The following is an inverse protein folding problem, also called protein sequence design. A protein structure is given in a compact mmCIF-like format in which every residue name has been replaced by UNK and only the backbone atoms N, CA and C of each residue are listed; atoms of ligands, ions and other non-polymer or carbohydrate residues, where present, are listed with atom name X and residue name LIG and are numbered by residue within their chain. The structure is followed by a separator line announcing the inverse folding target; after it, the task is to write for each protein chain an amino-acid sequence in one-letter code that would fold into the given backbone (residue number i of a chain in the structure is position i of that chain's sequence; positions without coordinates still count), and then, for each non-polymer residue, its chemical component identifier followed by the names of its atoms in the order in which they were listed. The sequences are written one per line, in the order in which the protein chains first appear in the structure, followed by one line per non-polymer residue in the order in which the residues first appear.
data_IF_779994255452
#
_entry.id   IF_779994255452
#
_cell.length_a   1.000
_cell.length_b   1.000
_cell.length_c   1.000
_cell.angle_alpha   90.00
_cell.angle_beta   90.00
_cell.angle_gamma   90.00
#
_symmetry.space_group_name_H-M   'P 1'
#
loop_
_entity.id
_entity.type
_entity.pdbx_description
1 polymer ?
#
# COMPACT_ATOMS: atom_id res chain seq x y z
N UNK A 1 -4.76 -31.45 8.29
CA UNK A 1 -5.71 -29.95 7.65
C UNK A 1 -5.65 -29.65 6.58
N UNK A 2 -6.58 -29.86 5.38
CA UNK A 2 -6.51 -29.63 3.66
C UNK A 2 -6.37 -28.06 3.77
N UNK A 3 -5.32 -27.57 2.74
CA UNK A 3 -4.77 -26.45 2.19
C UNK A 3 -5.88 -25.63 2.23
N UNK A 4 -6.17 -24.57 2.12
CA UNK A 4 -7.04 -23.79 1.55
C UNK A 4 -6.76 -23.30 -0.31
N UNK A 5 -7.73 -23.67 -0.74
CA UNK A 5 -7.88 -23.81 -2.25
C UNK A 5 -6.88 -22.57 -3.16
N UNK A 6 -6.94 -21.34 -2.15
CA UNK A 6 -6.16 -20.38 -2.93
C UNK A 6 -4.51 -20.36 -2.86
N UNK A 7 -4.18 -21.51 -2.02
CA UNK A 7 -2.87 -21.48 -1.41
C UNK A 7 -2.56 -22.62 -2.32
N UNK A 8 -3.08 -23.45 -2.88
CA UNK A 8 -2.75 -24.73 -3.27
C UNK A 8 -2.21 -24.46 -5.05
N UNK A 9 -1.06 -24.67 -5.53
CA UNK A 9 0.03 -24.37 -6.62
C UNK A 9 -0.58 -24.97 -7.66
N UNK A 10 -0.59 -26.34 -7.71
CA UNK A 10 -0.92 -27.20 -8.30
C UNK A 10 -2.92 -26.93 -9.11
N UNK A 11 -3.92 -26.01 -8.09
CA UNK A 11 -5.03 -25.95 -8.99
C UNK A 11 -5.11 -24.53 -9.71
N UNK A 12 -5.79 -24.66 -10.43
CA UNK A 12 -6.03 -23.40 -11.76
C UNK A 12 -6.03 -21.98 -10.86
N UNK A 13 -5.07 -20.95 -12.13
CA UNK A 13 -5.37 -19.88 -10.91
C UNK A 13 -6.72 -19.31 -11.14
N UNK A 14 -7.69 -19.10 -11.89
CA UNK A 14 -9.31 -19.00 -12.03
C UNK A 14 -9.90 -19.53 -10.45
N UNK A 15 -9.58 -20.56 -10.10
CA UNK A 15 -10.22 -21.52 -9.09
C UNK A 15 -9.55 -21.16 -8.12
N UNK A 16 -8.32 -20.64 -7.73
CA UNK A 16 -7.41 -20.20 -6.07
C UNK A 16 -7.84 -18.38 -6.27
N UNK A 17 -7.95 -17.81 -7.17
CA UNK A 17 -8.61 -16.39 -7.53
C UNK A 17 -10.35 -16.33 -6.91
N UNK A 18 -11.02 -17.05 -7.62
CA UNK A 18 -12.65 -17.42 -6.59
C UNK A 18 -12.50 -17.59 -5.32
N UNK A 19 -11.88 -18.69 -4.77
CA UNK A 19 -11.90 -19.26 -3.21
C UNK A 19 -10.94 -18.25 -2.79
N UNK A 20 -10.11 -17.64 -2.77
CA UNK A 20 -9.76 -15.96 -2.12
C UNK A 20 -10.54 -15.00 -1.92
N UNK A 21 -11.68 -14.86 -3.48
CA UNK A 21 -12.26 -13.26 -3.48
C UNK A 21 -13.78 -13.70 -2.80
N UNK A 22 -13.48 -15.22 -2.63
CA UNK A 22 -15.00 -15.43 -2.09
C UNK A 22 -14.55 -15.68 0.16
N UNK A 23 -13.64 -15.67 0.15
CA UNK A 23 -13.50 -15.67 1.85
C UNK A 23 -13.26 -14.33 2.25
N UNK A 24 -13.39 -13.26 1.25
CA UNK A 24 -12.98 -11.91 1.74
C UNK A 24 -14.20 -11.13 1.84
N UNK A 25 -14.18 -10.10 2.93
CA UNK A 25 -15.13 -8.87 3.01
C UNK A 25 -14.90 -8.08 2.17
N UNK A 26 -16.19 -7.39 1.62
CA UNK A 26 -15.81 -5.92 1.16
C UNK A 26 -14.88 -5.52 1.16
N UNK A 27 -14.95 -4.72 2.65
CA UNK A 27 -13.36 -3.83 3.18
C UNK A 27 -12.03 -4.52 2.54
N UNK A 28 -11.42 -5.72 2.75
CA UNK A 28 -10.82 -6.03 2.26
C UNK A 28 -10.71 -6.38 0.87
N UNK A 29 -11.65 -6.41 0.07
CA UNK A 29 -11.35 -6.40 -1.77
C UNK A 29 -11.32 -5.02 -1.44
N UNK A 30 -11.77 -4.22 -1.24
CA UNK A 30 -11.64 -2.74 -1.58
C UNK A 30 -10.08 -2.41 -1.20
N UNK A 31 -9.48 -2.79 -0.19
CA UNK A 31 -8.33 -2.65 0.55
C UNK A 31 -7.21 -3.26 -0.67
N UNK A 32 -7.71 -4.03 -1.64
CA UNK A 32 -6.39 -4.62 -2.51
C UNK A 32 -6.29 -3.57 -3.87
N UNK A 33 -7.58 -2.65 -3.96
CA UNK A 33 -7.87 -2.15 -5.04
C UNK A 33 -7.51 -0.41 -4.63
N UNK A 34 -7.84 -0.04 -3.25
CA UNK A 34 -7.56 1.28 -3.00
C UNK A 34 -6.52 2.16 -3.04
N UNK A 35 -6.62 3.11 -3.47
CA UNK A 35 -5.81 4.51 -3.74
C UNK A 35 -6.48 6.23 -3.54
N UNK A 36 -7.03 6.07 -2.13
CA UNK A 36 -7.35 7.44 -1.98
C UNK A 36 -6.72 8.13 -0.92
N UNK A 37 -5.04 7.70 -0.96
CA UNK A 37 -3.95 8.60 0.08
C UNK A 37 -3.09 8.55 -1.43
N UNK A 38 -2.85 9.89 -1.45
CA UNK A 38 -1.63 10.32 -1.76
C UNK A 38 -0.33 9.74 -1.49
N UNK A 39 0.91 9.09 -1.88
CA UNK A 39 1.53 8.73 -1.41
C UNK A 39 2.69 9.46 -0.64
N UNK A 40 3.14 11.17 -0.92
CA UNK A 40 3.74 11.91 -0.29
C UNK A 40 2.66 12.33 1.50
N UNK A 41 1.48 11.82 1.54
CA UNK A 41 0.85 11.81 2.79
C UNK A 41 0.97 10.74 3.55
N UNK A 42 1.36 9.75 2.90
CA UNK A 42 1.63 8.51 3.85
C UNK A 42 3.03 8.64 4.16
N UNK A 43 3.68 9.34 4.47
CA UNK A 43 5.11 8.96 5.29
C UNK A 43 5.87 11.17 5.46
N UNK A 44 6.67 10.51 6.27
CA UNK A 44 6.94 12.61 7.22
C UNK A 44 8.65 11.83 7.71
N UNK A 45 9.24 13.34 7.24
CA UNK A 45 10.96 13.09 7.66
C UNK A 45 10.51 13.00 8.89
N UNK A 46 11.62 11.67 9.70
CA UNK A 46 11.98 11.84 11.20
C UNK A 46 13.56 11.58 11.18
N UNK A 47 14.10 12.36 11.98
CA UNK A 47 15.86 12.73 12.00
C UNK A 47 16.36 12.41 10.46
N UNK A 48 17.38 11.14 10.41
CA UNK A 48 17.84 11.04 9.37
C UNK A 48 16.53 9.90 7.67
N UNK A 49 15.61 9.93 8.47
CA UNK A 49 15.06 9.19 7.50
C UNK A 49 13.47 9.20 7.37
N UNK A 50 12.50 8.27 7.52
CA UNK A 50 11.42 8.48 7.17
C UNK A 50 10.30 7.46 8.01
N UNK A 51 9.06 7.87 8.36
CA UNK A 51 8.32 7.67 9.32
C UNK A 51 7.32 7.04 8.51
N UNK A 52 5.96 6.55 8.72
CA UNK A 52 4.84 6.07 8.59
C UNK A 52 4.25 7.22 9.14
N UNK A 53 2.93 7.86 8.44
CA UNK A 53 1.94 8.66 9.24
C UNK A 53 0.97 8.05 9.78
N UNK A 54 0.53 8.62 10.67
CA UNK A 54 -0.73 8.13 11.52
C UNK A 54 -1.99 7.89 10.78
N UNK A 55 -2.02 8.76 9.80
CA UNK A 55 -2.86 8.80 8.52
C UNK A 55 -2.89 7.48 7.64
N UNK A 56 -1.62 7.16 7.29
CA UNK A 56 -1.39 6.06 6.61
C UNK A 56 -1.80 4.41 7.23
N UNK A 57 -0.93 4.62 8.67
CA UNK A 57 -1.81 3.57 9.55
C UNK A 57 -3.26 2.89 9.63
N UNK A 58 -4.09 4.38 9.58
CA UNK A 58 -5.28 4.63 9.64
C UNK A 58 -6.07 4.07 8.29
N UNK A 59 -5.66 4.39 7.44
CA UNK A 59 -5.77 4.38 6.16
C UNK A 59 -6.12 2.89 5.81
N UNK A 60 -4.97 1.90 6.61
CA UNK A 60 -4.97 0.42 5.95
C UNK A 60 -5.31 -0.42 6.89
N UNK A 61 -5.61 0.50 7.98
CA UNK A 61 -6.37 -0.38 9.33
C UNK A 61 -8.08 -0.04 9.03
N UNK A 62 -8.71 0.78 8.21
CA UNK A 62 -9.76 0.85 7.88
C UNK A 62 -10.08 -0.25 6.28
N UNK A 63 -9.23 -0.49 6.00
CA UNK A 63 -9.39 -1.63 4.51
C UNK A 63 -8.86 -2.80 4.58
N UNK A 64 -8.15 -3.00 5.75
CA UNK A 64 -6.90 -4.68 5.74
C UNK A 64 -6.38 -4.08 4.67
N UNK A 65 -6.24 -3.18 4.43
CA UNK A 65 -4.43 -3.17 2.62
C UNK A 65 -4.67 -1.83 2.27
N UNK A 66 -4.02 -1.26 2.01
CA UNK A 66 -3.43 -0.09 1.49
C UNK A 66 -4.11 -0.21 -0.71
N UNK A 67 -3.81 -0.91 -1.19
CA UNK A 67 -3.79 -0.94 -2.46
C UNK A 67 -2.88 -0.38 -3.76
N UNK A 68 -3.21 0.88 -4.14
CA UNK A 68 -1.58 1.68 -4.56
C UNK A 68 -1.67 2.49 -4.11
N UNK A 69 -0.31 3.31 -3.84
CA UNK A 69 0.00 5.00 -3.58
C UNK A 69 0.84 5.37 -4.79
N UNK A 70 -0.21 6.27 -5.27
CA UNK A 70 -0.15 7.22 -6.22
C UNK A 70 0.94 8.28 -5.76
N UNK A 71 2.22 8.46 -6.26
CA UNK A 71 2.98 9.71 -6.05
C UNK A 71 4.02 9.26 -4.66
N UNK A 72 4.23 8.28 -4.43
CA UNK A 72 4.95 7.88 -2.85
C UNK A 72 5.86 8.61 -3.32
N UNK A 73 7.02 8.95 -4.26
CA UNK A 73 8.62 9.56 -4.21
C UNK A 73 8.67 11.02 -4.88
N UNK A 74 7.12 11.73 -5.47
CA UNK A 74 7.01 12.86 -5.71
C UNK A 74 7.26 14.17 -4.89
N UNK A 75 8.69 14.69 -5.02
CA UNK A 75 8.59 15.37 -4.09
C UNK A 75 8.84 17.28 -5.28
N UNK A 76 7.86 17.45 -5.68
CA UNK A 76 7.83 19.00 -6.60
C UNK A 76 6.55 19.49 -6.19
N UNK A 77 6.36 20.73 -6.86
CA UNK A 77 5.16 21.67 -6.21
C UNK A 77 4.21 21.29 -6.18
N UNK A 78 3.70 20.55 -6.94
CA UNK A 78 2.27 19.80 -7.41
C UNK A 78 2.19 18.90 -5.96
N UNK A 79 3.02 18.04 -5.15
CA UNK A 79 2.84 17.30 -4.35
C UNK A 79 2.60 18.41 -3.12
N UNK A 80 3.27 19.48 -3.18
CA UNK A 80 3.50 20.58 -1.81
C UNK A 80 4.64 20.21 -0.68
N UNK A 81 5.54 18.81 -1.31
CA UNK A 81 6.73 18.44 -0.39
C UNK A 81 7.87 18.86 -1.52
N UNK A 82 8.90 19.30 -0.81
CA UNK A 82 10.28 19.16 -1.62
C UNK A 82 11.16 17.96 -1.12
N UNK A 83 12.70 18.06 -1.21
CA UNK A 83 13.41 17.54 -0.88
C UNK A 83 14.04 17.57 0.62
N UNK A 84 13.57 18.40 1.48
CA UNK A 84 13.64 19.03 2.54
C UNK A 84 12.74 18.02 3.47
N UNK A 85 11.84 17.86 2.91
CA UNK A 85 10.52 17.07 4.19
C UNK A 85 10.18 15.63 3.05
N UNK A 86 10.15 15.41 1.69
CA UNK A 86 9.80 14.46 0.87
C UNK A 86 11.25 13.30 1.30
N UNK A 87 10.60 12.96 -0.25
CA UNK A 87 11.42 11.69 -0.62
C UNK A 87 12.27 12.27 -1.56
N UNK A 88 13.54 12.44 -1.60
CA UNK A 88 14.86 12.26 -2.60
C UNK A 88 15.46 11.34 -3.32
N UNK A 89 16.00 11.46 -4.20
CA UNK A 89 16.78 10.30 -5.20
C UNK A 89 17.19 9.33 -4.79
N UNK A 90 18.20 9.67 -3.36
CA UNK A 90 18.85 8.34 -2.48
C UNK A 90 17.92 7.85 -1.67
N UNK A 91 16.95 8.31 -1.37
CA UNK A 91 15.46 7.54 -0.50
C UNK A 91 14.73 7.30 -1.46
N UNK A 92 14.58 7.69 -2.40
CA UNK A 92 13.51 7.07 -3.21
C UNK A 92 14.51 5.98 -3.67
N UNK A 93 15.25 5.62 -3.96
CA UNK A 93 15.87 4.56 -4.41
C UNK A 93 16.16 3.36 -2.91
N UNK A 94 16.47 3.43 -1.96
CA UNK A 94 16.07 2.84 -0.84
C UNK A 94 14.47 2.25 -0.07
N UNK A 95 13.71 2.70 -1.02
CA UNK A 95 12.35 2.92 -0.40
C UNK A 95 11.71 1.86 -1.78
N UNK A 96 12.28 1.76 -2.78
CA UNK A 96 11.98 1.14 -4.41
C UNK A 96 12.13 -0.27 -3.96
#
# INVERSE_FOLDING_TARGET
MTLPRYRDPAAPVPDRVRDLLGRMTLAEKVGQVNQRMYGWDAYERAGEGHRLTDAFRAEVAAFDGMGALYGLQRADAWSGVGFADGLDARDGARTA
#
